data_IF_985333310024
#
_entry.id   IF_985333310024
#
_cell.length_a   1.000
_cell.length_b   1.000
_cell.length_c   1.000
_cell.angle_alpha   90.00
_cell.angle_beta   90.00
_cell.angle_gamma   90.00
#
_symmetry.space_group_name_H-M   'P 1'
#
loop_
_entity.id
_entity.type
_entity.pdbx_description
1 polymer ?
#
# COMPACT_ATOMS: atom_id res chain seq x y z
N UNK A 1 8.23 -19.49 -12.14
CA UNK A 1 6.95 -19.51 -11.67
C UNK A 1 6.87 -19.20 -9.89
N UNK A 2 6.34 -17.50 -9.67
CA UNK A 2 6.20 -17.37 -8.59
C UNK A 2 5.19 -17.91 -7.55
N UNK A 3 5.23 -18.54 -6.28
CA UNK A 3 4.47 -19.60 -6.16
C UNK A 3 2.98 -18.40 -5.45
N UNK A 4 1.73 -18.80 -5.28
CA UNK A 4 0.50 -17.58 -5.09
C UNK A 4 1.08 -16.96 -3.72
N UNK A 5 1.63 -18.01 -2.92
CA UNK A 5 2.20 -17.07 -1.74
C UNK A 5 3.19 -16.04 -1.90
N UNK A 6 3.95 -16.37 -2.72
CA UNK A 6 5.26 -15.31 -3.00
C UNK A 6 4.28 -14.27 -3.66
N UNK A 7 3.37 -14.62 -4.15
CA UNK A 7 2.49 -13.15 -5.07
C UNK A 7 2.05 -12.07 -3.86
N UNK A 8 1.12 -12.82 -2.90
CA UNK A 8 1.10 -12.43 -1.52
C UNK A 8 1.86 -11.62 -0.99
N UNK A 9 3.24 -12.07 -0.67
CA UNK A 9 4.45 -11.61 0.48
C UNK A 9 4.76 -10.45 -0.41
N UNK A 10 4.92 -10.31 -1.82
CA UNK A 10 5.39 -9.43 -2.37
C UNK A 10 4.83 -8.18 -1.84
N UNK A 11 3.30 -8.04 -2.13
CA UNK A 11 2.53 -7.51 -1.73
C UNK A 11 2.22 -6.80 -0.12
N UNK A 12 2.30 -7.62 0.49
CA UNK A 12 2.78 -7.30 1.94
C UNK A 12 3.95 -6.55 2.71
N UNK A 13 4.85 -7.42 1.79
CA UNK A 13 6.17 -6.50 2.08
C UNK A 13 6.10 -5.20 1.35
N UNK A 14 5.77 -4.81 0.74
CA UNK A 14 5.57 -3.39 0.08
C UNK A 14 5.04 -2.43 1.37
N UNK A 15 3.78 -3.09 1.56
CA UNK A 15 2.98 -2.36 2.93
C UNK A 15 3.41 -2.53 3.93
N UNK A 16 4.45 -3.19 4.39
CA UNK A 16 5.10 -3.02 5.84
C UNK A 16 6.39 -2.48 5.64
N UNK A 17 6.83 -1.80 4.47
CA UNK A 17 7.72 -0.92 3.89
C UNK A 17 6.90 0.42 3.96
N UNK A 18 5.92 0.98 3.76
CA UNK A 18 5.61 2.25 3.96
C UNK A 18 4.71 2.00 5.46
N UNK A 19 4.72 1.41 6.04
CA UNK A 19 4.50 1.41 7.17
C UNK A 19 6.08 1.86 8.00
N UNK A 20 7.03 1.47 7.93
CA UNK A 20 8.18 1.68 8.44
C UNK A 20 8.47 3.63 7.76
N UNK A 21 8.46 3.86 7.40
CA UNK A 21 8.50 5.33 6.06
C UNK A 21 7.14 5.78 7.13
N UNK A 22 6.44 5.99 6.97
CA UNK A 22 5.02 6.19 7.76
C UNK A 22 5.73 6.43 9.32
N UNK A 23 5.95 5.45 10.19
CA UNK A 23 6.79 5.34 11.66
C UNK A 23 7.46 6.40 11.96
N UNK A 24 8.29 7.13 11.05
CA UNK A 24 9.19 8.00 11.07
C UNK A 24 8.80 9.54 11.73
N UNK A 25 9.76 10.15 12.38
CA UNK A 25 9.82 11.33 13.46
C UNK A 25 8.96 12.16 12.51
N UNK A 26 9.36 12.26 11.76
CA UNK A 26 9.44 13.90 10.29
C UNK A 26 8.10 13.23 9.51
N UNK A 27 7.28 12.62 9.64
CA UNK A 27 6.38 11.97 9.02
C UNK A 27 5.48 13.49 8.99
N UNK A 28 4.86 13.78 8.17
CA UNK A 28 3.59 15.05 7.92
C UNK A 28 2.27 14.46 7.28
N UNK A 29 1.48 14.50 7.72
CA UNK A 29 -0.02 14.62 7.68
C UNK A 29 -0.87 15.20 7.52
N UNK A 30 -0.62 16.42 7.18
CA UNK A 30 -1.12 17.75 7.36
C UNK A 30 -2.34 18.05 6.38
N UNK A 31 -1.77 17.65 4.91
CA UNK A 31 -2.75 17.62 3.75
C UNK A 31 -3.48 16.02 3.43
N UNK A 32 -3.61 15.19 4.61
CA UNK A 32 -4.14 13.51 4.07
C UNK A 32 -5.65 13.74 4.99
N UNK A 33 -6.52 12.92 4.79
CA UNK A 33 -7.77 12.70 5.07
C UNK A 33 -7.80 12.14 6.67
N UNK A 34 -6.56 11.10 7.13
CA UNK A 34 -6.08 11.00 8.04
C UNK A 34 -5.66 11.85 9.46
N UNK A 35 -6.32 11.44 10.64
CA UNK A 35 -6.20 12.35 11.84
C UNK A 35 -4.87 12.26 12.54
N UNK A 36 -4.34 11.13 12.49
CA UNK A 36 -3.03 10.49 13.13
C UNK A 36 -2.62 9.73 12.36
N UNK A 37 -0.81 9.12 12.53
CA UNK A 37 -0.10 8.16 11.95
C UNK A 37 -0.71 6.87 11.77
N UNK A 38 -1.18 6.58 13.49
CA UNK A 38 -2.21 5.41 13.58
C UNK A 38 -3.21 5.07 12.76
N UNK A 39 -3.87 5.87 12.71
CA UNK A 39 -5.12 5.41 11.36
C UNK A 39 -4.82 4.80 10.10
N UNK A 40 -3.23 5.52 9.56
CA UNK A 40 -2.71 4.87 8.34
C UNK A 40 -2.44 3.82 8.39
N UNK A 41 -1.17 3.14 9.72
CA UNK A 41 -0.73 2.40 9.86
C UNK A 41 -2.31 1.34 9.89
N UNK A 42 -3.22 1.25 11.02
CA UNK A 42 -4.26 0.87 11.29
C UNK A 42 -5.13 0.24 9.52
N UNK A 43 -4.77 1.18 8.52
CA UNK A 43 -5.69 0.85 7.40
C UNK A 43 -4.92 -0.12 6.78
N UNK A 44 -3.38 0.06 6.95
CA UNK A 44 -2.46 -0.91 6.29
C UNK A 44 -2.46 -2.19 6.54
N UNK A 45 -2.45 -2.37 8.00
CA UNK A 45 -2.74 -3.23 8.72
C UNK A 45 -3.91 -3.96 8.41
N UNK A 46 -4.92 -3.30 8.20
CA UNK A 46 -6.26 -4.45 8.34
C UNK A 46 -6.28 -4.74 6.63
N UNK A 47 -5.39 -4.27 5.80
CA UNK A 47 -5.10 -4.86 4.26
C UNK A 47 -4.29 -5.94 4.26
N UNK A 48 -3.17 -5.94 5.09
CA UNK A 48 -2.16 -7.18 5.14
C UNK A 48 -3.24 -8.56 5.73
N UNK A 49 -3.64 -8.11 6.80
CA UNK A 49 -4.38 -9.36 7.48
C UNK A 49 -5.65 -9.90 6.47
N UNK A 50 -6.08 -9.30 5.59
CA UNK A 50 -7.06 -9.47 4.28
C UNK A 50 -6.04 -10.43 3.64
N UNK A 51 -4.90 -10.01 3.47
CA UNK A 51 -3.82 -10.49 1.91
C UNK A 51 -3.35 -12.02 2.97
N UNK A 52 -3.30 -12.11 4.10
CA UNK A 52 -3.04 -13.20 4.79
C UNK A 52 -3.89 -14.12 4.60
N UNK A 53 -5.13 -14.02 4.73
CA UNK A 53 -6.72 -14.63 4.22
C UNK A 53 -6.70 -14.68 2.68
N UNK A 54 -6.13 -14.33 2.09
CA UNK A 54 -6.63 -14.20 1.17
C UNK A 54 -7.88 -13.71 0.15
N UNK A 55 -8.37 -12.65 1.63
CA UNK A 55 -9.21 -12.57 1.56
C UNK A 55 -9.08 -11.16 0.34
N UNK A 56 -9.43 -10.82 -0.88
CA UNK A 56 -9.35 -9.83 -1.65
C UNK A 56 -10.72 -8.90 -1.92
N UNK A 57 -11.91 -8.98 -0.64
CA UNK A 57 -12.18 -8.03 -0.81
C UNK A 57 -12.75 -6.60 -1.31
N UNK A 58 -11.41 -6.03 -0.69
CA UNK A 58 -10.77 -4.64 -0.87
C UNK A 58 -9.80 -4.33 -1.36
N UNK A 59 -9.31 -4.98 -2.53
CA UNK A 59 -7.91 -5.07 -3.45
C UNK A 59 -8.96 -3.35 -4.01
N UNK A 60 -9.44 -2.66 -4.10
CA UNK A 60 -9.71 -1.51 -4.78
C UNK A 60 -9.14 -0.48 -4.00
N UNK A 61 -9.62 -0.75 -2.78
CA UNK A 61 -9.58 0.53 -1.60
C UNK A 61 -7.35 0.34 -1.49
N UNK A 62 -6.85 -0.97 -1.69
CA UNK A 62 -5.81 -0.86 -1.39
C UNK A 62 -5.10 -0.63 -2.64
N UNK A 63 -5.59 -0.66 -4.13
CA UNK A 63 -5.02 -0.01 -5.32
C UNK A 63 -5.15 1.66 -5.14
N UNK A 64 -6.28 2.46 -4.78
CA UNK A 64 -6.72 3.91 -5.03
C UNK A 64 -5.35 4.30 -3.79
N UNK A 65 -5.06 3.55 -2.32
CA UNK A 65 -4.04 4.29 -1.51
C UNK A 65 -2.87 4.59 -1.96
N UNK A 66 -2.31 3.76 -3.56
CA UNK A 66 -1.36 3.97 -4.05
C UNK A 66 -1.47 5.07 -5.64
N UNK A 67 -2.87 5.54 -5.69
CA UNK A 67 -3.08 5.92 -6.91
C UNK A 67 -2.45 7.20 -7.14
N UNK A 68 -2.31 8.01 -8.15
CA UNK A 68 -1.84 9.02 -8.44
C UNK A 68 -2.93 10.23 -7.58
N UNK A 69 -2.65 11.35 -6.60
CA UNK A 69 -3.41 11.92 -5.97
C UNK A 69 -3.83 11.46 -4.78
N UNK A 70 -3.17 9.88 -4.30
CA UNK A 70 -3.33 9.15 -2.84
C UNK A 70 -3.66 10.19 -1.66
N UNK A 71 -3.76 9.97 -0.85
CA UNK A 71 -3.36 10.25 0.74
C UNK A 71 -1.51 10.11 0.69
N UNK A 72 -1.39 8.51 0.52
CA UNK A 72 0.62 8.28 0.74
C UNK A 72 1.29 9.35 -0.58
N UNK A 73 0.59 9.33 -1.54
CA UNK A 73 1.05 10.25 -2.18
C UNK A 73 1.50 12.22 -1.70
N UNK A 74 0.36 12.48 -0.79
CA UNK A 74 0.68 13.87 -0.43
C UNK A 74 1.19 13.58 0.99
N UNK A 75 0.83 13.32 2.03
CA UNK A 75 1.79 12.84 2.40
C UNK A 75 3.24 12.11 1.98
N UNK A 76 3.66 12.09 1.01
CA UNK A 76 5.04 11.21 0.83
C UNK A 76 5.86 13.06 0.25
N UNK A 77 4.69 13.99 -0.44
CA UNK A 77 5.31 15.23 -0.87
C UNK A 77 5.36 16.27 0.75
N UNK A 78 4.31 15.97 1.30
CA UNK A 78 4.84 16.67 2.56
C UNK A 78 5.91 16.23 3.70
N UNK A 79 5.97 15.28 3.18
CA UNK A 79 7.32 14.47 4.35
C UNK A 79 8.88 14.50 3.55
N UNK A 80 8.28 14.97 2.40
CA UNK A 80 10.08 14.65 1.50
C UNK A 80 10.18 14.04 1.29
N UNK A 81 9.78 12.84 0.90
CA UNK A 81 10.31 11.30 0.19
C UNK A 81 9.74 10.84 -0.62
N UNK A 82 9.00 11.70 -1.60
CA UNK A 82 7.91 11.46 -2.63
C UNK A 82 8.44 10.71 -3.91
N UNK A 83 10.44 11.04 -3.93
CA UNK A 83 10.63 10.25 -5.08
C UNK A 83 11.08 8.39 -4.80
N UNK A 84 11.11 8.20 -2.82
CA UNK A 84 10.95 7.55 -3.18
C UNK A 84 9.88 6.34 -2.81
N UNK A 85 8.25 7.17 -2.55
CA UNK A 85 7.17 6.67 -3.14
C UNK A 85 6.65 6.58 -4.15
N UNK A 86 7.39 7.49 -4.94
CA UNK A 86 7.05 6.64 -6.38
C UNK A 86 7.75 5.64 -7.01
N UNK A 87 8.84 5.37 -6.56
CA UNK A 87 9.67 4.21 -6.67
C UNK A 87 8.46 2.55 -5.76
N UNK A 88 8.31 3.38 -5.02
CA UNK A 88 7.51 2.13 -4.17
C UNK A 88 6.17 2.08 -4.77
N UNK A 89 5.20 2.80 -5.29
CA UNK A 89 4.42 2.74 -5.97
C UNK A 89 4.74 2.10 -7.49
N UNK A 90 5.24 2.27 -7.94
CA UNK A 90 5.68 1.45 -9.66
C UNK A 90 6.15 0.04 -8.80
N UNK A 91 6.57 -0.34 -7.37
CA UNK A 91 7.18 -1.66 -7.42
C UNK A 91 5.25 -2.13 -6.92
N UNK A 92 4.91 -1.60 -6.09
CA UNK A 92 3.16 -1.92 -6.05
C UNK A 92 2.71 -2.42 -7.19
N UNK A 93 2.29 -1.37 -8.38
CA UNK A 93 1.68 -1.66 -9.63
C UNK A 93 2.29 -2.75 -9.85
N UNK A 94 3.36 -3.52 -10.51
CA UNK A 94 3.65 -4.48 -10.73
C UNK A 94 3.27 -6.04 -9.58
N UNK A 95 3.79 -5.83 -8.41
CA UNK A 95 3.31 -6.92 -7.63
C UNK A 95 1.35 -6.92 -7.69
N UNK A 96 0.88 -5.42 -7.60
CA UNK A 96 -0.81 -6.04 -7.34
C UNK A 96 -1.48 -6.32 -8.96
N UNK A 97 -0.88 -6.48 -9.45
CA UNK A 97 -0.93 -6.93 -11.87
C UNK A 97 -0.81 -8.35 -11.21
N UNK A 98 0.54 -8.80 -11.15
CA UNK A 98 0.50 -9.95 -10.54
C UNK A 98 -0.21 -11.00 -9.86
N UNK A 99 -0.69 -10.72 -8.59
CA UNK A 99 -1.78 -10.29 -7.67
C UNK A 99 -3.11 -11.34 -8.48
N UNK A 100 -3.60 -10.11 -8.62
CA UNK A 100 -5.06 -9.75 -9.98
C UNK A 100 -5.07 -10.68 -10.58
N UNK A 101 -4.06 -11.34 -11.80
CA UNK A 101 -3.64 -12.34 -12.46
C UNK A 101 -3.68 -13.25 -12.39
N UNK A 102 -3.17 -14.23 -10.83
CA UNK A 102 -2.87 -15.34 -10.59
C UNK A 102 -3.81 -15.84 -9.60
N UNK A 103 -5.19 -14.79 -9.27
CA UNK A 103 -5.71 -15.03 -7.93
C UNK A 103 -7.52 -14.34 -8.62
N UNK A 104 -7.29 -14.26 -10.30
CA UNK A 104 -8.35 -13.90 -11.11
C UNK A 104 -9.41 -12.92 -10.91
N UNK A 105 -9.01 -11.62 -9.62
CA UNK A 105 -9.14 -10.95 -8.98
C UNK A 105 -9.85 -9.64 -10.22
N UNK A 106 -11.17 -9.07 -9.92
CA UNK A 106 -11.64 -7.93 -10.99
C UNK A 106 -11.86 -6.81 -9.88
N UNK A 107 -10.97 -6.00 -9.77
CA UNK A 107 -11.12 -4.47 -8.89
C UNK A 107 -12.10 -3.91 -9.69
N UNK A 108 -12.71 -4.06 -10.46
CA UNK A 108 -13.76 -2.70 -11.06
C UNK A 108 -14.51 -3.63 -12.04
#
# INVERSE_FOLDING_TARGET
>A
MKTSNEKIDNVINILEHIKEIIQAPDTNILHSWFDTKEDIIAKLDNHILKLKKEDFSNIEDLIILFAPTSDLQEISIDSGWNQLFLTISKRFDNAIKDLIEEFNIKPF
#
